data_IF_386741804593
#
_entry.id   IF_386741804593
#
_cell.length_a   1.000
_cell.length_b   1.000
_cell.length_c   1.000
_cell.angle_alpha   90.00
_cell.angle_beta   90.00
_cell.angle_gamma   90.00
#
_symmetry.space_group_name_H-M   'P 1'
#
loop_
_entity.id
_entity.type
_entity.pdbx_description
1 polymer ?
#
# COMPACT_ATOMS: atom_id res chain seq x y z
N UNK A 1 14.87 -16.24 -0.99
CA UNK A 1 14.53 -14.94 -1.16
C UNK A 1 13.66 -13.94 0.11
N UNK A 2 14.24 -12.89 1.19
CA UNK A 2 13.40 -12.45 1.86
C UNK A 2 12.19 -11.92 1.24
N UNK A 3 11.30 -12.10 2.18
CA UNK A 3 9.74 -12.05 1.57
C UNK A 3 10.13 -10.15 2.07
N UNK A 4 9.36 -9.39 0.93
CA UNK A 4 9.13 -8.03 0.97
C UNK A 4 8.03 -7.86 1.70
N UNK A 5 7.70 -7.37 2.88
CA UNK A 5 6.73 -6.84 3.51
C UNK A 5 5.92 -5.92 2.45
N UNK A 6 4.37 -5.95 2.30
CA UNK A 6 3.53 -4.91 1.53
C UNK A 6 3.42 -3.71 1.94
N UNK A 7 3.44 -3.69 3.58
CA UNK A 7 3.41 -2.15 4.04
C UNK A 7 4.52 -1.41 3.50
N UNK A 8 6.31 -2.24 3.58
CA UNK A 8 7.00 -1.66 3.41
C UNK A 8 7.03 -1.41 2.39
N UNK A 9 6.71 -1.94 0.79
CA UNK A 9 6.82 -1.50 -0.50
C UNK A 9 5.99 -0.31 -0.43
N UNK A 10 4.76 -0.66 -0.05
CA UNK A 10 3.79 0.84 -0.29
C UNK A 10 4.39 1.88 0.16
N UNK A 11 5.18 2.00 1.67
CA UNK A 11 5.61 3.00 2.68
C UNK A 11 6.74 3.64 1.53
N UNK A 12 7.48 2.66 0.93
CA UNK A 12 8.64 2.82 0.13
C UNK A 12 8.12 4.29 -1.21
N UNK A 13 7.19 3.25 -1.92
CA UNK A 13 6.71 3.93 -3.05
C UNK A 13 6.13 5.16 -3.17
N UNK A 14 5.09 5.88 -1.83
CA UNK A 14 4.83 6.91 -1.41
C UNK A 14 6.01 7.64 -1.26
N UNK A 15 7.11 7.48 -0.23
CA UNK A 15 8.09 8.14 -0.07
C UNK A 15 8.92 8.99 -1.02
N UNK A 16 8.97 7.68 -2.42
CA UNK A 16 9.70 7.80 -3.28
C UNK A 16 8.72 8.98 -4.35
N UNK A 17 7.64 8.60 -4.33
CA UNK A 17 6.93 9.86 -5.30
C UNK A 17 6.35 10.81 -4.65
N UNK A 18 6.51 11.41 -3.37
CA UNK A 18 6.89 12.00 -2.84
C UNK A 18 8.11 13.30 -3.17
N UNK A 19 8.76 12.73 -2.96
CA UNK A 19 10.36 12.80 -2.29
C UNK A 19 10.38 13.64 -3.90
N UNK A 20 9.57 13.05 -4.84
CA UNK A 20 10.16 13.36 -6.52
C UNK A 20 9.41 14.24 -6.58
N UNK A 21 8.05 14.34 -5.94
CA UNK A 21 7.22 15.75 -6.32
C UNK A 21 7.83 17.00 -5.59
N UNK A 22 8.54 17.10 -4.47
CA UNK A 22 9.15 18.04 -4.12
C UNK A 22 10.36 18.54 -4.52
N UNK A 23 11.16 17.81 -4.94
CA UNK A 23 12.45 17.75 -5.65
C UNK A 23 12.39 18.23 -6.75
N UNK A 24 11.15 18.18 -7.76
CA UNK A 24 10.47 18.81 -9.13
C UNK A 24 10.08 20.00 -8.65
N UNK A 25 9.45 20.34 -7.53
CA UNK A 25 8.63 21.90 -7.21
C UNK A 25 10.06 22.27 -7.03
N UNK A 26 11.23 22.23 -6.28
CA UNK A 26 12.47 22.88 -5.99
C UNK A 26 12.96 23.37 -7.07
N UNK A 27 13.23 22.39 -7.82
CA UNK A 27 14.34 22.56 -9.11
C UNK A 27 13.94 22.93 -10.16
N UNK A 28 12.57 22.92 -10.59
CA UNK A 28 11.98 22.78 -12.06
C UNK A 28 10.62 22.95 -12.03
N UNK A 29 9.75 24.15 -11.36
CA UNK A 29 8.35 24.38 -11.06
C UNK A 29 7.50 24.49 -11.76
N UNK A 30 8.22 24.59 -13.14
CA UNK A 30 7.37 24.92 -14.66
C UNK A 30 6.69 23.67 -14.86
N UNK A 31 7.96 22.63 -14.36
CA UNK A 31 7.70 20.74 -14.98
C UNK A 31 6.46 20.56 -14.40
N UNK A 32 6.18 20.70 -12.81
CA UNK A 32 4.62 20.49 -12.48
C UNK A 32 3.67 20.49 -13.05
N UNK A 33 3.63 21.91 -14.00
CA UNK A 33 2.15 21.69 -15.13
C UNK A 33 2.15 20.88 -16.20
N UNK A 34 3.08 19.94 -16.59
CA UNK A 34 3.07 19.01 -17.14
C UNK A 34 2.85 17.68 -16.35
N UNK A 35 3.66 17.42 -15.29
CA UNK A 35 3.48 16.57 -14.72
C UNK A 35 3.22 16.35 -13.65
N UNK A 36 3.13 17.57 -12.85
CA UNK A 36 2.38 17.64 -11.52
C UNK A 36 0.88 16.54 -11.28
N UNK A 37 -0.03 16.60 -11.97
CA UNK A 37 -1.04 16.15 -12.37
C UNK A 37 -0.72 14.44 -12.43
N UNK A 38 -0.09 13.67 -13.28
CA UNK A 38 0.34 12.51 -12.91
C UNK A 38 0.97 12.00 -11.80
N UNK A 39 1.79 12.53 -10.84
CA UNK A 39 2.54 12.56 -9.91
C UNK A 39 1.59 12.15 -8.51
N UNK A 40 0.40 13.21 -8.19
CA UNK A 40 -0.43 13.06 -7.34
C UNK A 40 -1.47 12.06 -7.97
N UNK A 41 -1.66 11.65 -9.38
CA UNK A 41 -2.43 10.52 -9.14
C UNK A 41 -2.04 9.39 -8.84
N UNK A 42 -0.83 9.23 -8.99
CA UNK A 42 0.11 8.01 -8.82
C UNK A 42 0.16 7.78 -7.23
N UNK A 43 0.32 9.28 -6.78
CA UNK A 43 0.35 8.74 -5.24
C UNK A 43 -1.07 8.42 -4.82
N UNK A 44 -2.04 9.27 -5.02
CA UNK A 44 -3.60 9.06 -4.94
C UNK A 44 -4.21 7.28 -5.53
N UNK A 45 -3.39 6.98 -6.14
CA UNK A 45 -3.79 5.57 -6.91
C UNK A 45 -2.90 4.12 -5.81
N UNK A 46 -1.80 4.51 -5.71
CA UNK A 46 -0.76 3.91 -4.21
C UNK A 46 -1.74 3.32 -3.21
N UNK A 47 -2.16 4.71 -2.62
CA UNK A 47 -2.66 5.27 -0.99
C UNK A 47 -4.30 4.25 -1.52
N UNK A 48 -4.84 4.63 -2.17
CA UNK A 48 -6.40 3.80 -2.37
C UNK A 48 -6.08 2.54 -2.97
N UNK A 49 -5.36 1.88 -3.57
CA UNK A 49 -4.87 0.63 -4.05
C UNK A 49 -4.32 -0.11 -3.25
N UNK A 50 -3.81 0.35 -2.01
CA UNK A 50 -3.48 -0.32 -0.78
C UNK A 50 -4.21 -0.60 0.34
N UNK A 51 -5.35 0.39 0.08
CA UNK A 51 -6.20 0.58 1.10
C UNK A 51 -7.27 -0.91 0.62
N UNK A 52 -7.66 -0.60 -0.84
CA UNK A 52 -8.94 -1.32 -1.74
C UNK A 52 -7.98 -2.47 -1.64
N UNK A 53 -6.71 -2.69 -1.66
CA UNK A 53 -6.25 -4.55 -1.74
C UNK A 53 -6.47 -5.29 -0.50
N UNK A 54 -6.15 -4.49 0.56
CA UNK A 54 -6.06 -4.86 2.01
C UNK A 54 -7.88 -5.51 2.18
N UNK A 55 -8.65 -4.30 1.87
CA UNK A 55 -9.82 -4.80 1.88
C UNK A 55 -10.40 -5.90 1.08
N UNK A 56 -9.93 -6.21 -0.44
CA UNK A 56 -10.32 -7.51 -1.06
C UNK A 56 -9.46 -8.74 -0.21
N UNK A 57 -8.51 -8.66 -0.05
CA UNK A 57 -7.61 -9.79 0.40
C UNK A 57 -8.25 -10.40 1.96
N UNK A 58 -8.67 -8.93 2.72
CA UNK A 58 -9.67 -9.70 3.82
C UNK A 58 -10.88 -9.96 3.42
N UNK A 59 -11.47 -9.87 2.41
CA UNK A 59 -12.96 -10.05 1.92
C UNK A 59 -12.94 -11.73 1.58
N UNK A 60 -11.89 -11.56 0.46
CA UNK A 60 -11.86 -12.90 0.29
C UNK A 60 -10.87 -14.17 1.35
N UNK A 61 -10.09 -13.74 2.02
CA UNK A 61 -9.95 -14.58 3.53
C UNK A 61 -11.57 -14.71 4.01
N UNK A 62 -12.19 -13.54 4.84
CA UNK A 62 -13.39 -13.68 5.43
C UNK A 62 -14.39 -14.73 4.58
N UNK A 63 -14.73 -14.81 3.10
CA UNK A 63 -15.48 -15.77 2.08
C UNK A 63 -15.19 -17.52 2.40
N UNK A 64 -13.67 -17.79 2.73
CA UNK A 64 -13.18 -18.45 2.85
C UNK A 64 -12.83 -19.61 4.73
N UNK A 65 -13.34 -18.39 5.41
CA UNK A 65 -13.43 -18.32 6.71
C UNK A 65 -13.64 -19.35 7.55
N UNK A 66 -13.49 -20.69 7.99
CA UNK A 66 -14.02 -21.52 8.56
C UNK A 66 -14.19 -21.36 10.14
N UNK A 67 -14.99 -20.83 10.77
CA UNK A 67 -14.62 -20.71 12.68
C UNK A 67 -14.41 -22.10 13.24
N UNK A 68 -14.76 -23.15 12.69
CA UNK A 68 -14.82 -24.43 13.45
C UNK A 68 -13.33 -24.36 13.27
N UNK A 69 -12.09 -23.74 12.65
CA UNK A 69 -10.49 -24.13 12.76
C UNK A 69 -10.30 -23.37 14.33
N UNK A 70 -11.05 -22.22 14.24
CA UNK A 70 -10.55 -21.31 15.36
C UNK A 70 -11.03 -21.70 17.38
N UNK A 71 -11.59 -22.79 16.84
CA UNK A 71 -11.90 -23.63 18.22
C UNK A 71 -10.49 -24.39 18.34
N UNK A 72 -9.89 -24.94 17.63
CA UNK A 72 -8.94 -25.73 17.48
C UNK A 72 -7.53 -25.48 17.92
N UNK A 73 -7.54 -24.14 17.80
CA UNK A 73 -6.03 -23.20 18.89
C UNK A 73 -6.13 -22.64 19.78
N UNK A 74 -7.35 -22.91 20.34
CA UNK A 74 -7.48 -22.38 21.95
C UNK A 74 -6.70 -23.98 22.77
N UNK A 75 -5.53 -23.35 22.97
CA UNK A 75 -4.55 -24.42 24.33
C UNK A 75 -3.64 -25.31 23.45
N UNK A 76 -2.32 -24.83 23.08
CA UNK A 76 -1.28 -25.29 23.62
C UNK A 76 0.07 -24.30 23.82
N UNK A 77 -0.19 -23.37 24.82
CA UNK A 77 0.90 -22.92 26.17
C UNK A 77 1.56 -24.82 26.89
N UNK A 78 2.19 -25.40 26.63
CA UNK A 78 3.04 -25.96 27.50
C UNK A 78 4.74 -25.71 27.17
#
# INVERSE_FOLDING_TARGET
>A
MKSVKKSESWRTGIVVLTGLYLVTLAVAPAVLEVVGGPIVYAISFATVGYIGGNVADNAVKGRFYRPELDEGSGCVER
#
